data_IF_893469536151
#
_entry.id   IF_893469536151
#
_cell.length_a   1.000
_cell.length_b   1.000
_cell.length_c   1.000
_cell.angle_alpha   90.00
_cell.angle_beta   90.00
_cell.angle_gamma   90.00
#
_symmetry.space_group_name_H-M   'P 1'
#
loop_
_entity.id
_entity.type
_entity.pdbx_description
1 polymer ?
#
# COMPACT_ATOMS: atom_id res chain seq x y z
N UNK A 1 -9.84 -21.29 20.02
CA UNK A 1 -9.90 -19.85 19.31
C UNK A 1 -8.69 -19.41 19.88
N UNK A 2 -8.16 -19.24 18.03
CA UNK A 2 -6.61 -19.26 18.03
C UNK A 2 -6.43 -17.95 18.59
N UNK A 3 -5.22 -17.53 19.16
CA UNK A 3 -4.14 -16.68 19.76
C UNK A 3 -3.65 -15.84 18.96
N UNK A 4 -3.56 -16.34 17.38
CA UNK A 4 -2.83 -15.45 16.43
C UNK A 4 -3.99 -14.53 15.83
N UNK A 5 -5.32 -14.57 15.84
CA UNK A 5 -6.52 -13.76 15.18
C UNK A 5 -6.34 -12.40 16.41
N UNK A 6 -5.77 -12.47 17.61
CA UNK A 6 -5.77 -11.21 18.30
C UNK A 6 -4.29 -10.05 17.92
N UNK A 7 -3.26 -10.75 17.47
CA UNK A 7 -2.38 -9.96 17.15
C UNK A 7 -2.79 -9.19 15.34
N UNK A 8 -3.75 -9.59 14.82
CA UNK A 8 -4.08 -8.61 13.33
C UNK A 8 -5.29 -7.59 14.01
N UNK A 9 -6.02 -8.15 14.70
CA UNK A 9 -7.17 -6.68 15.38
C UNK A 9 -6.41 -5.91 16.05
N UNK A 10 -5.13 -5.81 16.64
CA UNK A 10 -4.86 -4.38 17.37
C UNK A 10 -3.74 -3.71 16.35
N UNK A 11 -3.30 -4.14 14.75
CA UNK A 11 -3.06 -3.05 14.29
C UNK A 11 -4.30 -2.27 13.42
N UNK A 12 -5.43 -2.61 13.85
CA UNK A 12 -6.70 -1.91 12.60
C UNK A 12 -6.81 -0.57 13.81
N UNK A 13 -6.75 -0.53 15.31
CA UNK A 13 -7.29 0.21 16.14
C UNK A 13 -5.88 1.00 16.48
N UNK A 14 -5.30 1.93 15.79
CA UNK A 14 -4.81 3.13 16.16
C UNK A 14 -4.28 4.14 17.46
N UNK A 15 -4.21 2.70 18.81
CA UNK A 15 -4.66 3.54 20.04
C UNK A 15 -3.49 2.15 20.48
N UNK A 16 -2.17 2.21 20.32
CA UNK A 16 -1.29 1.99 21.32
C UNK A 16 -0.05 3.06 22.09
N UNK A 17 -0.47 3.70 22.95
CA UNK A 17 0.62 4.26 23.46
C UNK A 17 1.31 3.94 24.95
N UNK A 18 1.93 2.60 24.49
CA UNK A 18 2.95 2.43 25.43
C UNK A 18 4.18 1.67 24.48
N UNK A 19 5.52 2.57 24.68
CA UNK A 19 6.97 2.01 25.04
C UNK A 19 7.15 1.40 23.68
N UNK A 20 7.79 2.02 22.74
CA UNK A 20 8.66 1.75 21.72
C UNK A 20 9.06 0.17 21.43
N UNK A 21 8.38 -1.14 21.21
CA UNK A 21 8.42 -2.14 21.11
C UNK A 21 7.88 -2.42 20.07
N UNK A 22 6.99 -1.53 18.92
CA UNK A 22 6.23 -2.32 18.16
C UNK A 22 6.27 -1.78 16.45
N UNK A 23 7.68 -0.22 16.80
CA UNK A 23 7.71 0.84 16.04
C UNK A 23 9.15 -0.32 14.78
N UNK A 24 9.04 -0.76 13.28
CA UNK A 24 9.51 -0.97 13.00
C UNK A 24 10.82 -0.28 12.57
N UNK A 25 12.19 -1.13 12.34
CA UNK A 25 13.11 0.35 12.04
C UNK A 25 13.31 0.69 10.40
N UNK A 26 14.00 2.02 10.40
CA UNK A 26 13.80 2.64 9.47
C UNK A 26 14.42 2.70 8.08
N UNK A 27 15.24 1.06 8.14
CA UNK A 27 16.00 0.79 7.39
C UNK A 27 15.35 -1.17 7.31
N UNK A 28 13.86 -1.46 7.96
CA UNK A 28 13.12 -2.38 7.39
C UNK A 28 12.34 -2.44 6.82
N UNK A 29 12.04 -3.16 5.77
CA UNK A 29 10.52 -3.69 5.38
C UNK A 29 10.15 -5.02 5.65
N UNK A 30 8.78 -4.74 6.58
CA UNK A 30 8.12 -6.64 6.88
C UNK A 30 7.16 -6.71 6.16
N UNK A 31 7.13 -7.96 5.65
CA UNK A 31 6.61 -8.25 4.62
C UNK A 31 6.21 -9.81 4.73
N UNK A 32 4.45 -10.25 3.99
CA UNK A 32 4.39 -11.76 4.61
C UNK A 32 4.03 -12.03 3.18
N UNK A 33 4.09 -13.57 3.06
CA UNK A 33 4.17 -13.57 1.28
C UNK A 33 3.01 -15.09 1.22
N UNK A 34 2.40 -15.70 0.32
CA UNK A 34 1.49 -17.03 0.35
C UNK A 34 1.96 -18.06 0.98
N UNK A 35 3.32 -18.39 0.91
CA UNK A 35 3.61 -19.56 1.19
C UNK A 35 5.07 -19.54 2.67
N UNK A 36 4.67 -18.25 3.40
CA UNK A 36 5.58 -18.03 4.28
C UNK A 36 7.48 -17.88 3.73
N UNK A 37 7.24 -17.56 2.86
CA UNK A 37 9.21 -17.84 1.70
C UNK A 37 9.69 -16.49 2.07
N UNK A 38 10.70 -16.00 1.60
CA UNK A 38 11.33 -14.92 1.18
C UNK A 38 11.28 -14.82 -0.07
N UNK A 39 10.64 -13.00 -0.25
CA UNK A 39 10.90 -13.14 -1.85
C UNK A 39 12.05 -13.44 -2.74
N UNK A 40 12.38 -13.33 -3.84
CA UNK A 40 13.09 -13.21 -4.52
C UNK A 40 14.28 -12.49 -4.68
N UNK A 41 15.53 -12.17 -4.16
CA UNK A 41 15.69 -10.43 -4.72
C UNK A 41 16.26 -10.09 -5.56
N UNK A 42 15.99 -10.92 -6.97
CA UNK A 42 15.78 -10.54 -8.11
C UNK A 42 14.58 -9.47 -8.83
N UNK A 43 13.78 -9.97 -7.50
CA UNK A 43 12.58 -9.26 -8.06
C UNK A 43 12.21 -8.34 -7.32
N UNK A 44 13.26 -7.37 -6.41
CA UNK A 44 13.37 -6.40 -5.44
C UNK A 44 14.74 -5.86 -5.97
N UNK A 45 14.19 -4.18 -5.95
CA UNK A 45 14.98 -2.76 -6.31
C UNK A 45 14.36 -1.71 -6.31
N UNK A 46 15.19 -0.99 -6.78
CA UNK A 46 14.95 0.74 -6.64
C UNK A 46 14.49 0.96 -5.09
N UNK A 47 15.50 1.05 -4.12
CA UNK A 47 14.96 1.41 -2.77
C UNK A 47 16.05 2.61 -2.75
N UNK A 48 16.17 3.75 -3.11
CA UNK A 48 16.44 4.46 -3.28
C UNK A 48 17.98 4.63 -3.09
N UNK A 49 18.77 5.01 -2.37
CA UNK A 49 20.16 4.49 -1.63
C UNK A 49 20.56 3.57 -0.78
N UNK A 50 19.31 2.92 -0.63
CA UNK A 50 19.36 1.53 0.70
C UNK A 50 20.08 0.78 -0.44
N UNK A 51 21.02 -0.23 0.16
CA UNK A 51 21.18 -1.26 -0.48
C UNK A 51 20.58 -2.93 0.77
N UNK A 52 20.06 -3.86 -0.07
CA UNK A 52 19.40 -4.99 0.61
C UNK A 52 20.62 -5.50 1.67
N UNK A 53 21.10 -5.84 2.70
CA UNK A 53 21.43 -6.99 3.58
C UNK A 53 21.55 -8.08 3.88
N UNK A 54 20.22 -7.92 4.10
CA UNK A 54 19.41 -9.17 4.30
C UNK A 54 17.78 -9.52 3.57
N UNK A 55 17.68 -10.06 3.95
CA UNK A 55 16.18 -10.87 3.49
C UNK A 55 15.89 -12.20 3.81
N UNK A 56 15.02 -12.59 5.55
CA UNK A 56 14.74 -13.06 6.23
C UNK A 56 13.60 -13.67 6.76
N UNK A 57 12.99 -14.59 6.83
CA UNK A 57 12.12 -15.44 7.28
C UNK A 57 12.00 -15.54 9.01
N UNK A 58 11.34 -14.70 9.87
CA UNK A 58 11.55 -14.66 10.92
C UNK A 58 10.31 -15.55 11.94
N UNK A 59 10.58 -17.23 11.72
CA UNK A 59 9.36 -18.24 12.28
C UNK A 59 8.47 -17.64 13.81
N UNK A 60 9.05 -17.59 14.44
CA UNK A 60 8.37 -16.80 15.39
C UNK A 60 7.11 -15.77 15.67
N UNK A 61 7.31 -14.94 14.34
CA UNK A 61 6.23 -13.85 13.82
C UNK A 61 5.67 -14.40 12.68
N UNK A 62 5.71 -15.08 11.92
CA UNK A 62 5.64 -15.10 10.63
C UNK A 62 5.43 -14.31 9.99
N UNK A 63 6.98 -14.02 9.66
CA UNK A 63 6.96 -12.49 8.92
C UNK A 63 8.63 -12.87 8.02
N UNK A 64 8.46 -12.06 6.96
CA UNK A 64 9.86 -11.48 6.28
C UNK A 64 10.25 -10.09 6.60
N UNK A 65 11.43 -10.26 6.51
CA UNK A 65 12.27 -8.92 6.75
C UNK A 65 12.92 -8.45 5.97
N UNK A 66 13.01 -7.36 5.16
CA UNK A 66 14.10 -6.90 4.65
C UNK A 66 14.49 -6.11 5.16
N UNK A 67 16.02 -6.07 5.15
CA UNK A 67 16.81 -5.34 5.74
C UNK A 67 18.05 -4.32 4.81
N UNK A 68 18.00 -3.27 5.25
CA UNK A 68 19.12 -2.50 4.16
C UNK A 68 20.14 -1.85 4.89
N UNK A 69 21.20 -1.34 4.32
CA UNK A 69 22.55 -1.11 5.00
C UNK A 69 21.86 0.99 5.45
N UNK A 70 21.05 1.20 4.33
CA UNK A 70 20.59 2.48 5.30
C UNK A 70 18.86 2.53 5.23
N UNK A 71 18.32 3.84 6.21
CA UNK A 71 16.97 4.23 6.08
C UNK A 71 16.56 4.06 4.43
N UNK A 72 15.36 3.71 4.27
CA UNK A 72 14.75 3.52 3.02
C UNK A 72 13.82 5.00 3.36
N UNK A 73 14.28 5.55 2.36
CA UNK A 73 13.42 7.07 1.77
C UNK A 73 12.15 6.89 1.00
N UNK A 74 12.53 6.10 0.16
CA UNK A 74 11.56 5.53 -0.75
C UNK A 74 11.27 4.24 -1.29
N UNK A 75 9.87 3.37 -1.81
CA UNK A 75 9.83 2.91 -2.34
C UNK A 75 9.74 2.88 -3.78
N UNK A 76 10.98 2.57 -4.97
CA UNK A 76 11.28 3.19 -5.83
C UNK A 76 10.70 2.69 -6.70
N UNK A 77 10.80 2.56 -8.13
CA UNK A 77 10.22 2.63 -9.07
C UNK A 77 10.16 1.19 -9.34
N UNK A 78 9.22 0.13 -9.76
CA UNK A 78 8.72 -1.13 -9.89
C UNK A 78 9.68 -2.32 -8.64
N UNK A 79 9.57 -1.25 -7.19
CA UNK A 79 10.55 -1.70 -6.21
C UNK A 79 9.93 -3.01 -5.99
N UNK A 80 8.72 -4.02 -6.42
CA UNK A 80 7.85 -5.08 -5.65
C UNK A 80 7.04 -5.32 -7.04
N UNK A 81 7.36 -4.85 -8.38
CA UNK A 81 6.60 -5.27 -9.64
C UNK A 81 6.30 -6.94 -9.70
N UNK A 82 5.41 -7.24 -9.85
CA UNK A 82 4.86 -8.65 -10.06
C UNK A 82 5.27 -9.70 -8.96
N UNK A 83 4.98 -9.35 -7.18
CA UNK A 83 5.47 -10.12 -6.71
C UNK A 83 4.08 -10.82 -5.97
N UNK A 84 4.06 -11.70 -7.05
CA UNK A 84 2.30 -12.54 -7.14
C UNK A 84 2.49 -12.84 -5.26
N UNK A 85 3.35 -13.40 -4.87
CA UNK A 85 3.29 -14.03 -3.94
C UNK A 85 2.68 -12.89 -2.81
N UNK A 86 3.38 -12.19 -2.96
CA UNK A 86 3.32 -10.47 -1.28
C UNK A 86 1.80 -10.67 -1.81
N UNK A 87 1.54 -11.18 0.25
CA UNK A 87 0.31 -10.61 0.81
C UNK A 87 0.16 -9.40 1.78
N UNK A 88 0.96 -9.16 2.24
CA UNK A 88 1.08 -8.05 3.12
C UNK A 88 2.58 -7.01 3.42
N UNK A 89 2.35 -5.80 3.73
CA UNK A 89 3.91 -5.50 3.11
C UNK A 89 3.55 -4.35 4.51
N UNK A 90 4.58 -3.82 5.40
CA UNK A 90 4.32 -2.60 6.64
C UNK A 90 5.60 -1.58 6.00
N UNK A 91 5.36 -0.39 5.66
CA UNK A 91 6.22 0.24 4.65
C UNK A 91 7.34 0.98 5.91
N UNK A 92 7.91 1.38 6.40
CA UNK A 92 9.11 2.15 7.65
C UNK A 92 8.36 3.25 7.86
N UNK A 93 8.98 4.05 8.60
CA UNK A 93 8.82 4.96 8.42
C UNK A 93 9.46 6.54 8.16
N UNK A 94 10.18 6.27 7.77
CA UNK A 94 11.60 7.03 6.92
C UNK A 94 10.72 7.25 5.43
N UNK A 95 9.62 6.45 4.95
CA UNK A 95 9.25 6.40 3.63
C UNK A 95 8.40 7.92 3.18
N UNK A 96 9.13 8.63 2.38
CA UNK A 96 8.29 9.78 2.46
C UNK A 96 7.61 9.19 0.45
N UNK A 97 7.73 8.67 -0.01
CA UNK A 97 7.37 8.79 -1.55
C UNK A 97 7.09 7.05 -1.99
N UNK A 98 6.05 6.70 -2.39
CA UNK A 98 6.17 5.50 -3.12
C UNK A 98 6.02 5.38 -4.60
N UNK A 99 6.69 5.67 -5.45
CA UNK A 99 7.13 5.65 -6.55
C UNK A 99 6.19 5.00 -7.97
N UNK A 100 6.62 5.28 -8.82
CA UNK A 100 6.35 4.71 -10.13
C UNK A 100 5.92 3.34 -10.50
N UNK A 101 4.46 2.74 -10.52
CA UNK A 101 4.53 1.35 -10.72
C UNK A 101 5.38 0.17 -9.25
N UNK A 102 5.56 1.02 -7.99
CA UNK A 102 6.28 -0.18 -7.39
C UNK A 102 5.67 -1.46 -6.75
N UNK A 103 4.36 -1.61 -6.79
CA UNK A 103 3.74 -2.79 -6.55
C UNK A 103 2.68 -3.25 -7.56
N UNK A 104 3.01 -2.38 -9.13
CA UNK A 104 2.08 -3.22 -10.28
C UNK A 104 2.24 -4.36 -10.03
N UNK A 105 0.80 -5.09 -10.40
CA UNK A 105 0.77 -6.49 -10.00
C UNK A 105 0.85 -7.38 -9.12
N UNK A 106 1.35 -7.01 -8.29
CA UNK A 106 1.10 -7.91 -6.86
C UNK A 106 -0.24 -8.51 -6.74
N UNK A 107 -0.78 -9.34 -7.21
CA UNK A 107 -2.24 -9.72 -7.46
C UNK A 107 -2.84 -10.28 -6.19
N UNK A 108 -1.72 -10.69 -5.46
CA UNK A 108 -2.45 -11.70 -3.62
C UNK A 108 -1.79 -10.78 -2.43
N UNK A 109 -1.76 -8.90 -3.19
CA UNK A 109 -1.80 -8.14 -1.49
C UNK A 109 -2.87 -7.85 -0.95
N UNK A 110 -3.09 -7.60 -0.13
CA UNK A 110 -4.29 -7.41 0.53
C UNK A 110 -4.16 -6.45 1.43
N UNK A 111 -3.05 -6.39 2.52
CA UNK A 111 -2.61 -5.11 3.12
C UNK A 111 -1.25 -4.41 3.02
N UNK A 112 -1.78 -3.46 3.03
CA UNK A 112 -0.30 -2.17 2.89
C UNK A 112 -0.84 -1.21 4.04
N UNK A 113 0.36 -1.26 5.00
CA UNK A 113 0.43 -0.13 5.72
C UNK A 113 1.47 0.68 5.40
N UNK A 114 0.66 1.94 5.20
CA UNK A 114 1.30 3.25 4.95
C UNK A 114 1.61 4.14 5.93
N UNK A 115 3.16 4.49 6.15
CA UNK A 115 3.27 5.74 7.04
C UNK A 115 2.79 6.94 7.15
N UNK A 116 2.66 7.47 8.14
CA UNK A 116 2.55 9.36 7.92
C UNK A 116 3.48 10.19 7.74
N UNK A 117 4.08 9.78 7.00
CA UNK A 117 5.89 10.30 6.24
C UNK A 117 5.43 10.12 4.92
N UNK A 118 4.22 9.31 4.43
CA UNK A 118 4.03 9.27 3.09
C UNK A 118 3.70 10.59 2.54
N UNK A 119 4.11 11.19 1.51
CA UNK A 119 3.53 12.38 1.34
C UNK A 119 2.94 12.12 -0.41
N UNK A 120 3.63 11.17 -1.29
CA UNK A 120 3.06 10.82 -2.48
C UNK A 120 2.74 9.45 -2.83
N UNK A 121 1.66 8.52 -3.69
CA UNK A 121 1.44 8.23 -4.19
C UNK A 121 1.51 7.84 -6.19
N UNK A 122 2.87 7.13 -6.65
CA UNK A 122 2.86 7.33 -7.65
C UNK A 122 1.96 6.99 -8.80
N UNK A 123 2.48 6.80 -10.02
CA UNK A 123 1.29 6.71 -10.91
C UNK A 123 2.06 4.77 -11.31
N UNK A 124 0.00 4.39 -11.39
CA UNK A 124 0.44 2.81 -11.71
C UNK A 124 0.71 2.21 -10.04
N UNK A 125 1.10 3.03 -8.91
CA UNK A 125 1.82 2.62 -8.15
C UNK A 125 1.11 1.40 -7.68
N UNK A 126 0.00 0.99 -7.47
CA UNK A 126 -1.49 -0.17 -6.93
C UNK A 126 -2.17 -1.15 -8.30
N UNK A 127 -1.39 -0.77 -9.20
CA UNK A 127 -1.91 -1.31 -10.60
C UNK A 127 -2.23 -2.95 -10.13
N UNK A 128 -3.60 -3.40 -10.42
CA UNK A 128 -3.94 -4.54 -10.85
C UNK A 128 -3.32 -5.64 -9.50
N UNK A 129 -3.34 -4.83 -8.50
CA UNK A 129 -3.46 -5.27 -7.26
C UNK A 129 -4.83 -5.71 -7.03
N UNK A 130 -5.24 -6.89 -7.72
CA UNK A 130 -6.55 -7.37 -7.55
C UNK A 130 -7.23 -8.17 -6.39
N UNK A 131 -5.89 -8.88 -5.45
CA UNK A 131 -6.49 -9.12 -3.97
C UNK A 131 -7.08 -7.84 -2.78
N UNK A 132 -6.09 -6.85 -3.33
CA UNK A 132 -6.54 -5.34 -2.66
C UNK A 132 -7.96 -5.42 -2.08
N UNK A 133 -8.54 -5.33 -0.86
CA UNK A 133 -9.77 -4.88 -0.28
C UNK A 133 -10.42 -3.79 0.22
N UNK A 134 -8.83 -3.12 0.95
CA UNK A 134 -9.26 -1.91 1.14
C UNK A 134 -7.92 -0.76 1.63
N UNK A 135 -7.83 0.03 1.38
CA UNK A 135 -6.20 0.41 1.53
C UNK A 135 -6.58 1.55 2.94
N UNK A 136 -5.58 2.21 3.27
CA UNK A 136 -5.54 3.47 4.35
C UNK A 136 -4.91 4.54 3.74
N UNK A 137 -5.18 5.65 3.10
CA UNK A 137 -3.94 6.25 3.15
C UNK A 137 -3.89 7.84 4.10
N UNK A 138 -2.99 7.56 4.65
CA UNK A 138 -2.29 8.55 5.48
C UNK A 138 -2.67 10.05 5.23
N UNK A 139 -3.24 11.12 6.08
CA UNK A 139 -3.47 12.37 5.83
C UNK A 139 -2.53 13.29 5.21
N UNK A 140 -1.11 12.77 5.22
CA UNK A 140 0.30 13.30 4.78
C UNK A 140 0.16 13.25 3.21
N UNK A 141 -0.80 12.38 2.52
CA UNK A 141 -0.72 12.30 1.05
C UNK A 141 -1.25 13.45 0.38
N UNK A 142 -0.80 13.93 -0.27
CA UNK A 142 -0.79 15.30 -1.50
C UNK A 142 -1.40 14.96 -2.19
N UNK A 143 -0.91 14.05 -3.23
CA UNK A 143 -0.64 13.25 -4.47
C UNK A 143 -1.16 12.02 -4.52
N UNK A 144 -2.08 11.40 -5.19
CA UNK A 144 -2.15 10.38 -5.83
C UNK A 144 -2.23 10.16 -7.50
N UNK A 145 -1.29 9.30 -8.10
CA UNK A 145 -1.56 9.15 -9.55
C UNK A 145 -1.86 8.95 -10.88
N UNK A 146 -1.74 8.83 -11.52
CA UNK A 146 -2.54 8.03 -13.09
C UNK A 146 -2.73 6.42 -12.58
N UNK A 147 -3.77 6.24 -12.50
CA UNK A 147 -4.21 4.36 -13.12
C UNK A 147 -3.62 3.92 -11.21
N UNK A 148 -3.35 4.68 -10.22
CA UNK A 148 -2.79 4.36 -9.40
C UNK A 148 -3.55 3.13 -8.30
N UNK A 149 -4.12 2.73 -8.75
CA UNK A 149 -5.72 1.69 -8.49
C UNK A 149 -6.04 1.07 -9.23
N UNK A 150 -5.50 1.40 -10.94
CA UNK A 150 -6.30 0.92 -11.92
C UNK A 150 -6.42 -0.79 -11.70
N UNK A 151 -7.84 -1.55 -12.13
CA UNK A 151 -7.70 -3.03 -11.73
C UNK A 151 -7.95 -3.81 -10.79
N UNK A 152 -7.75 -2.50 -9.55
CA UNK A 152 -8.04 -3.41 -8.04
C UNK A 152 -9.52 -3.58 -8.00
N UNK A 153 -9.96 -4.90 -8.28
CA UNK A 153 -11.01 -5.69 -8.65
C UNK A 153 -11.37 -5.91 -7.56
N UNK A 154 -11.03 -6.24 -6.35
CA UNK A 154 -11.51 -6.43 -5.00
C UNK A 154 -11.42 -4.85 -4.43
N UNK A 155 -11.37 -4.21 -4.17
CA UNK A 155 -11.26 -2.56 -3.27
C UNK A 155 -12.74 -2.42 -3.50
N UNK A 156 -12.94 -2.38 -1.92
CA UNK A 156 -14.79 -2.20 -2.18
C UNK A 156 -15.00 -0.69 -1.67
N UNK A 157 -14.10 -0.06 -1.01
CA UNK A 157 -14.30 1.23 -0.28
C UNK A 157 -12.86 1.83 -0.22
N UNK A 158 -12.80 3.16 -0.51
CA UNK A 158 -11.91 3.71 0.06
C UNK A 158 -12.09 5.62 0.21
N UNK A 159 -10.93 6.08 1.03
CA UNK A 159 -11.44 7.49 1.38
C UNK A 159 -10.14 8.54 0.98
N UNK A 160 -10.11 9.21 0.36
CA UNK A 160 -9.28 9.86 -0.29
C UNK A 160 -8.18 11.38 1.11
N UNK A 161 -7.35 11.16 0.91
CA UNK A 161 -7.16 12.13 2.12
C UNK A 161 -7.51 13.81 1.88
N UNK A 162 -7.64 14.42 2.83
CA UNK A 162 -7.92 15.65 2.50
C UNK A 162 -7.20 17.15 1.90
N UNK A 163 -5.76 16.26 1.84
CA UNK A 163 -4.69 17.53 1.24
C UNK A 163 -4.92 16.72 -0.78
N UNK A 164 -5.56 16.19 -1.00
CA UNK A 164 -5.50 15.67 -2.42
C UNK A 164 -6.33 16.21 -2.78
N UNK A 165 -6.29 17.19 -3.76
CA UNK A 165 -6.51 17.84 -4.44
C UNK A 165 -7.14 17.45 -6.11
N UNK A 166 -7.38 16.48 -6.61
CA UNK A 166 -7.47 15.66 -7.77
C UNK A 166 -7.45 14.11 -7.48
N UNK A 167 -8.11 13.52 -8.10
CA UNK A 167 -8.52 12.34 -8.69
C UNK A 167 -7.85 12.11 -10.27
N UNK A 168 -6.68 11.86 -10.54
CA UNK A 168 -6.29 11.77 -12.20
C UNK A 168 -7.31 10.83 -12.89
N UNK A 169 -6.85 10.44 -14.25
CA UNK A 169 -7.00 10.24 -15.35
C UNK A 169 -7.30 8.07 -14.44
N UNK A 170 -7.72 7.25 -14.63
CA UNK A 170 -7.62 5.82 -14.43
C UNK A 170 -7.51 5.73 -13.03
N UNK A 171 -7.40 6.50 -12.14
CA UNK A 171 -6.88 6.08 -10.85
C UNK A 171 -8.11 4.77 -10.04
N UNK A 172 -9.00 4.80 -10.85
CA UNK A 172 -10.07 3.53 -10.44
C UNK A 172 -10.16 2.62 -11.41
N UNK A 173 -9.90 3.23 -12.44
CA UNK A 173 -10.40 2.64 -13.76
C UNK A 173 -10.77 1.22 -13.45
N UNK A 174 -11.49 0.38 -13.70
CA UNK A 174 -11.63 -1.30 -13.68
C UNK A 174 -11.71 -1.64 -12.27
N UNK A 175 -11.89 -0.68 -11.12
CA UNK A 175 -12.14 -1.46 -9.94
C UNK A 175 -13.62 -1.85 -9.39
N UNK A 176 -13.73 -3.03 -10.17
CA UNK A 176 -15.05 -3.84 -10.37
C UNK A 176 -15.76 -3.80 -8.83
N UNK A 177 -15.43 -3.94 -7.58
CA UNK A 177 -16.32 -3.85 -6.92
C UNK A 177 -16.38 -2.73 -5.71
N UNK A 178 -15.83 -1.54 -6.35
CA UNK A 178 -15.71 -0.22 -5.83
C UNK A 178 -16.92 0.00 -5.42
N UNK A 179 -17.76 -0.09 -4.54
CA UNK A 179 -19.14 0.46 -3.79
C UNK A 179 -19.13 1.89 -3.14
N UNK A 180 -18.00 2.02 -2.53
CA UNK A 180 -17.83 3.64 -2.17
C UNK A 180 -16.37 4.13 -2.06
N UNK A 181 -16.65 5.77 -2.26
CA UNK A 181 -16.01 7.06 -2.20
C UNK A 181 -15.79 7.57 -1.43
N UNK A 182 -15.36 7.95 -0.45
CA UNK A 182 -15.27 9.63 0.26
C UNK A 182 -14.07 10.17 0.07
N UNK A 183 -13.95 11.53 -0.84
CA UNK A 183 -13.71 12.64 -1.35
C UNK A 183 -13.56 14.09 -0.92
N UNK A 184 -12.48 15.02 -0.68
CA UNK A 184 -12.87 16.26 -0.14
C UNK A 184 -13.88 16.86 -0.99
N UNK A 185 -14.24 18.33 -0.43
CA UNK A 185 -15.26 18.67 -1.57
C UNK A 185 -14.67 19.71 -2.38
N UNK A 186 -13.32 20.07 -2.79
CA UNK A 186 -13.09 20.56 -3.68
C UNK A 186 -12.00 20.11 -4.61
N UNK A 187 -12.05 18.50 -4.13
CA UNK A 187 -11.02 17.50 -5.04
C UNK A 187 -12.11 17.19 -6.63
N UNK A 188 -11.01 18.30 -7.43
CA UNK A 188 -11.38 17.75 -8.32
C UNK A 188 -11.51 15.98 -9.05
N UNK A 189 -12.61 15.49 -10.20
CA UNK A 189 -12.63 14.38 -10.53
C UNK A 189 -12.16 14.16 -11.80
N UNK A 190 -11.10 13.61 -12.33
CA UNK A 190 -10.87 12.87 -14.02
C UNK A 190 -12.40 12.29 -14.13
N UNK A 191 -13.00 12.55 -16.07
CA UNK A 191 -13.66 12.48 -16.32
C UNK A 191 -13.63 10.68 -16.41
N UNK A 192 -12.46 10.38 -17.02
CA UNK A 192 -12.22 8.82 -16.78
C UNK A 192 -11.59 7.85 -15.42
N UNK A 193 -11.99 8.61 -14.04
CA UNK A 193 -10.78 8.30 -13.44
C UNK A 193 -12.13 7.11 -12.58
N UNK A 194 -12.85 6.59 -12.77
CA UNK A 194 -14.34 5.57 -12.23
C UNK A 194 -14.38 5.10 -13.71
N UNK A 195 -13.99 4.71 -14.84
CA UNK A 195 -14.49 3.94 -16.06
C UNK A 195 -14.26 2.53 -15.33
N UNK A 196 -15.42 2.08 -15.54
CA UNK A 196 -15.59 0.54 -15.74
C UNK A 196 -15.81 0.11 -13.90
N UNK A 197 -15.77 1.10 -13.36
CA UNK A 197 -16.47 1.14 -12.24
C UNK A 197 -18.03 0.65 -11.72
N UNK A 198 -18.42 0.25 -10.96
CA UNK A 198 -20.52 -0.04 -10.25
C UNK A 198 -20.97 1.15 -10.93
N UNK A 199 -21.87 0.58 -11.81
CA UNK A 199 -22.92 2.13 -11.79
C UNK A 199 -23.68 2.46 -10.81
N UNK A 200 -23.52 2.18 -9.59
CA UNK A 200 -24.26 2.10 -8.27
C UNK A 200 -22.87 2.51 -7.11
N UNK A 201 -22.01 3.27 -7.65
CA UNK A 201 -20.81 3.47 -6.80
C UNK A 201 -21.30 4.84 -6.19
N UNK A 202 -20.84 5.21 -4.59
CA UNK A 202 -21.44 5.79 -4.13
C UNK A 202 -20.15 7.03 -3.93
N UNK A 203 -20.49 7.99 -4.66
CA UNK A 203 -19.31 8.80 -4.15
C UNK A 203 -19.84 10.12 -2.80
N UNK A 204 -19.27 10.21 -2.00
CA UNK A 204 -19.66 11.20 -0.77
C UNK A 204 -18.32 12.08 -0.74
N UNK A 205 -18.75 13.31 -0.44
CA UNK A 205 -17.91 14.57 -0.58
C UNK A 205 -18.09 14.94 0.81
N UNK A 206 -16.89 15.50 1.56
CA UNK A 206 -16.88 15.51 3.05
C UNK A 206 -15.89 17.21 3.26
#
# INVERSE_FOLDING_TARGET
>A
MNKYILVLLFCVLGLVSCGDKNKIPTNEIHYTTLDNGVMPLENLFNFGEGRIVSNSYVQDRNLCILKFDKDVKEIGTEAFKECKSLTSITIPPSVQKIDFCAFILCSSLTNVFIPSSVTEIGEGTFSSCSSLTTISIPPSVTEIGHSAFYGCTNLASISIPPLVTKIQEGTFYGCSNLTSISIPKGCKVDKYAFEDCPKNLVITRY
#
